data_IF_688349924275
#
_entry.id   IF_688349924275
#
_cell.length_a   1.000
_cell.length_b   1.000
_cell.length_c   1.000
_cell.angle_alpha   90.00
_cell.angle_beta   90.00
_cell.angle_gamma   90.00
#
_symmetry.space_group_name_H-M   'P 1'
#
loop_
_entity.id
_entity.type
_entity.pdbx_description
1 polymer ?
#
# COMPACT_ATOMS: atom_id res chain seq x y z
N UNK A 1 0.28 -21.11 3.77
CA UNK A 1 -0.61 -20.43 3.39
C UNK A 1 -1.18 -19.80 4.58
N UNK A 2 -0.05 -18.62 4.76
CA UNK A 2 -0.53 -17.33 5.95
C UNK A 2 -1.77 -16.54 5.33
N UNK A 3 -2.32 -15.62 6.42
CA UNK A 3 -3.38 -14.65 5.94
C UNK A 3 -3.67 -13.88 6.90
N UNK A 4 -3.98 -12.54 6.99
CA UNK A 4 -4.15 -12.11 7.78
C UNK A 4 -5.18 -10.64 7.50
N UNK A 5 -6.34 -10.12 7.99
CA UNK A 5 -6.98 -9.20 7.88
C UNK A 5 -6.79 -7.97 8.68
N UNK A 6 -6.74 -6.78 8.11
CA UNK A 6 -6.17 -5.28 8.35
C UNK A 6 -6.93 -4.41 8.26
N UNK A 7 -7.59 -3.24 8.89
CA UNK A 7 -8.04 -2.30 9.11
C UNK A 7 -6.92 -1.02 9.28
N UNK A 8 -7.49 -0.14 8.41
CA UNK A 8 -6.32 1.01 8.06
C UNK A 8 -6.69 2.38 9.22
N UNK A 9 -6.11 3.00 10.33
CA UNK A 9 -6.64 4.02 10.82
C UNK A 9 -6.46 5.19 10.13
N UNK A 10 -6.83 6.54 9.97
CA UNK A 10 -6.38 7.67 9.57
C UNK A 10 -5.43 8.46 10.50
N UNK A 11 -4.56 8.71 10.27
CA UNK A 11 -3.28 10.00 11.21
C UNK A 11 -3.89 10.43 11.69
N UNK A 12 -5.13 11.62 11.33
CA UNK A 12 -5.54 12.64 11.73
C UNK A 12 -7.21 12.17 11.83
N UNK A 13 -7.87 12.68 12.66
CA UNK A 13 -9.45 12.42 12.72
C UNK A 13 -9.79 13.57 11.36
N UNK A 14 -10.89 12.31 10.87
CA UNK A 14 -11.03 12.87 9.42
C UNK A 14 -12.66 13.93 10.03
N UNK A 15 -12.77 14.93 9.34
CA UNK A 15 -13.89 15.64 9.04
C UNK A 15 -14.94 14.62 9.15
N UNK A 16 -15.78 15.17 10.34
CA UNK A 16 -17.26 14.35 11.41
C UNK A 16 -18.09 14.20 9.97
N UNK A 17 -18.29 14.91 9.29
CA UNK A 17 -19.14 14.65 8.55
C UNK A 17 -18.85 13.78 6.64
N UNK A 18 -17.43 13.21 7.19
CA UNK A 18 -17.05 11.81 5.83
C UNK A 18 -16.89 10.50 6.38
N UNK A 19 -17.43 9.71 6.32
CA UNK A 19 -17.45 8.67 7.12
C UNK A 19 -16.65 7.88 5.63
N UNK A 20 -15.26 7.48 5.90
CA UNK A 20 -14.32 6.54 5.52
C UNK A 20 -13.87 5.27 6.08
N UNK A 21 -13.92 4.11 6.02
CA UNK A 21 -13.24 3.00 6.05
C UNK A 21 -12.76 2.28 5.08
N UNK A 22 -11.50 1.68 5.68
CA UNK A 22 -10.29 0.82 4.87
C UNK A 22 -10.11 -0.40 5.32
N UNK A 23 -10.05 -1.51 4.72
CA UNK A 23 -10.01 -2.94 5.39
C UNK A 23 -9.68 -3.51 3.71
N UNK A 24 -8.99 -4.47 4.71
CA UNK A 24 -8.45 -5.63 3.91
C UNK A 24 -7.91 -6.99 4.14
N UNK A 25 -7.43 -7.56 3.17
CA UNK A 25 -6.24 -8.15 3.65
C UNK A 25 -4.86 -9.00 2.77
N UNK A 26 -4.13 -9.39 3.48
CA UNK A 26 -2.76 -9.72 2.98
C UNK A 26 -2.93 -11.55 2.99
N UNK A 27 -2.50 -12.46 2.12
CA UNK A 27 -2.34 -13.75 1.93
C UNK A 27 -0.67 -13.92 1.43
N UNK A 28 -0.13 -14.90 1.92
CA UNK A 28 1.07 -15.44 1.30
C UNK A 28 0.92 -16.82 1.48
N UNK A 29 0.97 -17.53 0.12
CA UNK A 29 0.96 -18.60 -0.47
C UNK A 29 2.62 -18.82 -0.84
N UNK A 30 3.86 -19.63 -0.06
CA UNK A 30 5.04 -19.63 -0.49
C UNK A 30 5.75 -18.42 -0.82
N UNK A 31 5.47 -17.65 -1.91
CA UNK A 31 6.50 -16.34 -2.83
C UNK A 31 5.12 -15.52 -3.37
N UNK A 32 3.97 -15.91 -3.46
CA UNK A 32 2.92 -15.33 -4.14
C UNK A 32 2.47 -14.61 -2.71
N UNK A 33 2.57 -13.18 -2.77
CA UNK A 33 1.85 -12.39 -1.79
C UNK A 33 0.61 -11.60 -2.82
N UNK A 34 -0.74 -11.98 -1.70
CA UNK A 34 -1.54 -11.18 -2.77
C UNK A 34 -2.36 -10.12 -1.51
N UNK A 35 -2.52 -8.78 -1.92
CA UNK A 35 -3.64 -7.95 -1.31
C UNK A 35 -4.71 -7.38 -1.68
N UNK A 36 -5.60 -7.18 -1.17
CA UNK A 36 -6.76 -7.11 -0.98
C UNK A 36 -7.17 -5.76 -0.35
N UNK A 37 -7.56 -4.51 -0.98
CA UNK A 37 -8.05 -3.32 -0.23
C UNK A 37 -9.47 -2.96 -0.54
N UNK A 38 -10.32 -2.77 0.48
CA UNK A 38 -11.26 -2.00 -0.03
C UNK A 38 -11.46 -0.90 1.01
N UNK A 39 -12.12 0.24 0.25
CA UNK A 39 -11.83 1.77 0.68
C UNK A 39 -13.82 1.83 0.40
N UNK A 40 -14.70 2.02 1.50
CA UNK A 40 -16.19 2.18 1.68
C UNK A 40 -16.39 3.62 2.41
N UNK A 41 -17.79 3.82 2.63
CA UNK A 41 -18.43 4.83 3.21
C UNK A 41 -18.80 6.08 1.96
N UNK A 42 -18.40 7.21 2.10
CA UNK A 42 -18.64 8.35 1.08
C UNK A 42 -17.29 8.69 0.43
N UNK A 43 -17.33 7.83 -0.72
CA UNK A 43 -16.70 7.90 -2.10
C UNK A 43 -16.88 8.80 -2.67
N UNK A 44 -17.87 9.40 -2.90
CA UNK A 44 -18.24 11.01 -3.76
C UNK A 44 -17.82 12.04 -3.13
N UNK A 45 -16.69 12.16 -1.76
CA UNK A 45 -15.98 12.94 -1.35
C UNK A 45 -14.43 12.44 -1.77
N UNK A 46 -14.30 11.95 -2.22
CA UNK A 46 -13.01 11.24 -2.78
C UNK A 46 -12.36 11.15 -4.23
N UNK A 47 -11.28 11.66 -4.12
CA UNK A 47 -10.63 12.18 -5.57
C UNK A 47 -10.53 10.87 -6.18
N UNK A 48 -11.01 9.83 -6.83
CA UNK A 48 -10.84 8.74 -7.31
C UNK A 48 -10.39 8.94 -8.77
N UNK A 49 -9.08 8.66 -9.33
CA UNK A 49 -8.84 8.67 -10.80
C UNK A 49 -9.43 7.84 -11.21
N UNK A 50 -9.86 8.02 -12.44
CA UNK A 50 -10.43 6.96 -13.98
C UNK A 50 -9.61 5.81 -14.08
N UNK A 51 -10.06 4.94 -14.08
CA UNK A 51 -9.54 3.74 -14.45
C UNK A 51 -9.32 3.55 -16.20
N UNK A 52 -7.88 3.66 -16.64
CA UNK A 52 -7.22 4.07 -17.64
C UNK A 52 -7.25 2.34 -18.56
N UNK A 53 -7.26 2.68 -19.75
CA UNK A 53 -7.14 1.28 -20.35
C UNK A 53 -5.50 1.07 -20.86
N UNK A 54 -5.05 0.46 -20.27
CA UNK A 54 -3.18 0.07 -20.25
C UNK A 54 -2.63 0.64 -18.69
N UNK A 55 -2.18 -0.48 -17.62
CA UNK A 55 -1.59 -0.06 -16.39
C UNK A 55 -0.14 0.27 -17.14
N UNK A 56 0.60 1.12 -16.61
CA UNK A 56 1.46 1.80 -16.45
C UNK A 56 2.72 2.27 -15.42
N UNK A 57 3.66 2.06 -15.26
CA UNK A 57 4.49 1.99 -14.33
C UNK A 57 4.52 3.37 -14.32
N UNK A 58 4.71 4.63 -13.08
CA UNK A 58 4.45 5.66 -13.04
C UNK A 58 4.93 6.02 -11.46
N UNK A 59 6.20 7.40 -11.58
CA UNK A 59 6.44 7.85 -10.37
C UNK A 59 5.59 9.25 -9.93
N UNK A 60 5.28 9.18 -8.19
CA UNK A 60 4.29 10.75 -7.81
C UNK A 60 2.62 9.52 -7.66
N UNK A 61 2.73 8.38 -7.11
CA UNK A 61 1.02 8.05 -7.02
C UNK A 61 0.83 8.68 -6.09
N UNK A 62 1.46 8.70 -4.91
CA UNK A 62 0.83 8.74 -3.61
C UNK A 62 0.44 10.76 -3.45
N UNK A 63 0.93 11.39 -4.79
CA UNK A 63 0.29 12.64 -5.08
C UNK A 63 -1.51 12.75 -5.22
N UNK A 64 -2.01 12.14 -5.42
CA UNK A 64 -3.28 11.01 -5.37
C UNK A 64 -3.57 10.37 -4.72
N UNK A 65 -5.01 9.74 -4.85
CA UNK A 65 -5.81 8.58 -4.31
C UNK A 65 -4.84 7.63 -4.31
N UNK A 66 -3.98 6.90 -3.45
CA UNK A 66 -3.13 5.59 -3.81
C UNK A 66 -3.53 4.47 -2.73
N UNK A 67 -2.79 3.43 -3.12
CA UNK A 67 -3.04 2.06 -2.10
C UNK A 67 -1.43 2.13 -2.21
N UNK A 68 -0.72 1.76 -0.48
CA UNK A 68 0.60 1.16 -0.58
C UNK A 68 1.06 -0.36 -0.04
N UNK A 69 1.81 -0.87 0.00
CA UNK A 69 2.38 -1.60 0.99
C UNK A 69 4.22 -1.40 0.80
N UNK A 70 4.48 -2.08 2.13
CA UNK A 70 5.99 -2.08 1.89
C UNK A 70 5.93 -3.49 2.43
N UNK A 71 7.08 -4.04 1.88
CA UNK A 71 7.75 -5.37 2.48
C UNK A 71 9.10 -5.07 2.72
N UNK A 72 9.55 -5.81 4.02
CA UNK A 72 11.06 -6.53 4.32
C UNK A 72 10.87 -7.70 4.92
N UNK A 73 12.32 -8.14 5.18
CA UNK A 73 12.23 -9.55 5.42
C UNK A 73 13.69 -9.66 6.39
N UNK A 74 13.37 -10.54 7.04
CA UNK A 74 14.45 -10.97 8.06
C UNK A 74 14.16 -10.75 9.57
N UNK A 75 14.76 -10.46 10.74
CA UNK A 75 14.28 -9.77 11.77
C UNK A 75 13.72 -9.03 11.59
N UNK A 76 13.24 -8.12 13.19
CA UNK A 76 12.16 -7.01 12.82
C UNK A 76 12.98 -5.49 12.52
N UNK A 77 12.04 -4.90 11.58
CA UNK A 77 12.80 -4.45 10.77
C UNK A 77 13.53 -2.65 11.27
N UNK A 78 14.65 -1.98 11.01
CA UNK A 78 14.91 -1.17 11.62
C UNK A 78 15.69 -0.20 10.59
N UNK A 79 16.19 1.49 11.08
CA UNK A 79 16.36 2.20 10.05
C UNK A 79 17.26 1.79 9.20
N UNK A 80 18.00 0.54 9.43
CA UNK A 80 18.99 0.41 7.98
C UNK A 80 18.68 -1.35 7.47
N UNK A 81 17.45 -1.38 7.82
CA UNK A 81 17.00 -2.59 6.74
C UNK A 81 16.28 -2.17 6.05
N UNK A 82 16.75 -2.57 4.67
CA UNK A 82 16.32 -2.45 2.85
C UNK A 82 15.02 -2.73 2.91
N UNK A 83 14.20 -2.19 2.18
CA UNK A 83 13.06 -2.37 1.55
C UNK A 83 12.14 -2.41 0.50
N UNK A 84 11.28 -3.08 -0.18
CA UNK A 84 10.29 -2.56 -1.04
C UNK A 84 9.18 -1.51 -1.06
N UNK A 85 8.42 -1.21 -1.46
CA UNK A 85 7.30 0.20 -1.53
C UNK A 85 6.85 -0.28 -2.59
N UNK A 86 5.21 -0.73 -2.94
CA UNK A 86 4.02 -0.60 -3.72
C UNK A 86 3.18 0.02 -3.50
N UNK A 87 3.26 0.84 -4.88
CA UNK A 87 2.39 1.52 -5.05
C UNK A 87 1.46 1.49 -6.00
N UNK A 88 0.12 1.18 -5.91
CA UNK A 88 -1.21 1.13 -6.30
C UNK A 88 -2.59 2.18 -6.59
N UNK A 89 -2.47 2.87 -7.64
CA UNK A 89 -3.55 3.68 -7.91
C UNK A 89 -5.04 3.31 -8.81
N UNK A 90 -6.00 4.08 -8.46
CA UNK A 90 -7.03 3.33 -8.66
C UNK A 90 -7.24 3.63 -10.12
N UNK A 91 -6.30 4.58 -10.79
CA UNK A 91 -6.36 4.53 -12.32
C UNK A 91 -5.50 3.14 -13.15
N UNK A 92 -5.23 2.70 -12.25
CA UNK A 92 -4.45 1.66 -12.91
C UNK A 92 -3.18 1.19 -12.86
N UNK A 93 -2.27 2.48 -12.42
CA UNK A 93 -1.04 2.82 -12.75
C UNK A 93 -0.09 2.43 -11.52
N UNK A 94 0.76 1.98 -11.45
CA UNK A 94 1.58 1.65 -10.58
C UNK A 94 3.49 1.93 -10.30
N UNK A 95 3.76 1.35 -9.19
CA UNK A 95 5.20 1.72 -9.09
C UNK A 95 4.90 0.30 -8.29
N UNK A 96 6.57 -0.27 -7.91
CA UNK A 96 7.53 -0.90 -6.99
C UNK A 96 9.16 0.09 -6.84
N UNK A 97 9.12 0.45 -5.61
CA UNK A 97 10.30 1.17 -5.39
C UNK A 97 11.13 0.16 -4.49
N UNK A 98 12.16 0.37 -4.40
CA UNK A 98 13.51 -0.55 -3.68
C UNK A 98 14.25 0.68 -2.49
N UNK A 99 14.30 0.45 -1.78
CA UNK A 99 14.90 1.88 -0.33
C UNK A 99 15.88 0.48 0.36
N UNK A 100 17.09 1.34 -0.07
CA UNK A 100 18.50 0.41 0.78
C UNK A 100 18.17 0.53 2.39
N UNK A 101 17.74 1.43 2.93
CA UNK A 101 17.70 1.86 3.95
C UNK A 101 16.42 2.54 4.09
N UNK A 102 16.20 3.33 5.67
CA UNK A 102 14.72 4.47 6.14
C UNK A 102 14.87 5.77 5.08
N UNK A 103 14.02 5.90 4.04
CA UNK A 103 14.01 6.95 3.40
C UNK A 103 15.51 7.42 2.10
N UNK A 104 15.80 6.04 2.34
CA UNK A 104 17.93 6.40 1.57
C UNK A 104 17.49 5.93 0.41
N UNK A 105 17.89 6.60 -0.83
CA UNK A 105 18.40 5.58 -1.87
C UNK A 105 17.11 5.21 -2.81
N UNK A 106 15.96 5.62 -2.78
CA UNK A 106 14.99 5.20 -3.70
C UNK A 106 15.26 5.15 -4.53
N UNK A 107 14.57 3.32 -5.64
CA UNK A 107 14.76 3.22 -7.16
C UNK A 107 13.46 2.33 -7.69
N UNK A 108 13.90 2.60 -8.97
CA UNK A 108 12.11 1.84 -9.26
C UNK A 108 12.89 0.17 -9.36
N UNK A 109 12.23 -0.64 -8.63
CA UNK A 109 12.49 -2.05 -8.71
C UNK A 109 12.49 -2.80 -10.53
N UNK A 110 13.26 -2.93 -11.02
CA UNK A 110 13.46 -2.88 -12.64
C UNK A 110 13.22 -4.80 -12.31
N UNK A 111 13.23 -5.94 -11.49
CA UNK A 111 13.08 -7.25 -11.42
C UNK A 111 11.56 -7.35 -11.30
N UNK A 112 10.57 -6.29 -11.00
CA UNK A 112 9.09 -6.47 -11.47
C UNK A 112 8.61 -5.32 -12.19
N UNK A 113 8.19 -6.46 -14.03
CA UNK A 113 8.24 -5.61 -14.76
C UNK A 113 6.56 -5.42 -14.97
N UNK A 114 6.04 -6.08 -14.40
CA UNK A 114 4.21 -5.61 -13.96
C UNK A 114 3.71 -5.92 -12.79
N UNK A 115 2.42 -5.34 -12.47
CA UNK A 115 1.90 -5.65 -10.71
C UNK A 115 0.53 -6.41 -11.40
N UNK A 116 0.69 -7.63 -10.81
CA UNK A 116 -1.07 -8.37 -11.37
C UNK A 116 -2.36 -7.43 -10.44
N UNK A 117 -2.64 -6.64 -10.87
CA UNK A 117 -3.72 -5.87 -9.90
C UNK A 117 -4.65 -5.52 -10.58
N UNK A 118 -5.73 -5.23 -9.89
CA UNK A 118 -7.29 -4.73 -10.23
C UNK A 118 -7.68 -3.99 -9.64
N UNK A 119 -9.03 -2.86 -10.47
CA UNK A 119 -9.63 -1.94 -10.17
C UNK A 119 -11.21 -2.22 -9.71
N UNK A 120 -11.76 -1.90 -9.33
CA UNK A 120 -13.30 -2.08 -9.00
C UNK A 120 -13.86 -0.24 -8.32
N UNK A 121 -14.35 0.11 -9.13
CA UNK A 121 -14.89 1.02 -8.41
C UNK A 121 -16.67 1.43 -8.66
N UNK A 122 -17.16 1.17 -7.52
CA UNK A 122 -18.84 0.58 -7.38
C UNK A 122 -19.16 2.24 -6.68
N UNK A 123 -20.54 2.36 -6.95
CA UNK A 123 -21.07 3.85 -6.46
C UNK A 123 -20.78 3.61 -5.16
N UNK A 124 -20.52 2.61 -4.53
CA UNK A 124 -20.33 2.70 -2.47
C UNK A 124 -19.16 2.29 -2.25
N UNK A 125 -18.04 1.56 -2.74
CA UNK A 125 -17.13 0.82 -2.10
C UNK A 125 -15.59 0.96 -3.98
N UNK A 126 -14.53 0.86 -3.47
CA UNK A 126 -13.59 0.80 -4.00
C UNK A 126 -12.75 0.15 -3.61
N UNK A 127 -12.99 -1.07 -4.80
CA UNK A 127 -11.78 -2.20 -4.09
C UNK A 127 -10.23 -2.10 -5.18
N UNK A 128 -9.43 -2.27 -4.93
CA UNK A 128 -7.83 -2.89 -5.31
C UNK A 128 -7.58 -4.38 -4.80
N UNK A 129 -7.18 -5.25 -6.02
CA UNK A 129 -7.03 -6.77 -5.51
C UNK A 129 -5.41 -6.51 -6.42
N UNK A 130 -4.89 -7.22 -5.47
CA UNK A 130 -3.08 -7.67 -5.85
C UNK A 130 -3.41 -8.89 -6.01
N UNK A 131 -3.21 -10.00 -6.76
CA UNK A 131 -3.30 -11.35 -6.34
C UNK A 131 -2.75 -12.43 -6.52
N UNK A 132 -1.19 -12.09 -6.89
CA UNK A 132 -0.04 -13.31 -7.05
C UNK A 132 1.21 -12.59 -7.30
N UNK A 133 1.55 -11.47 -6.57
CA UNK A 133 3.01 -11.07 -7.12
C UNK A 133 4.15 -11.83 -6.55
N UNK A 134 4.90 -12.17 -7.30
CA UNK A 134 6.26 -13.23 -7.35
C UNK A 134 7.07 -12.44 -6.07
N UNK A 135 7.59 -12.65 -5.05
CA UNK A 135 8.24 -11.88 -3.94
C UNK A 135 9.69 -13.09 -3.98
N UNK A 136 9.59 -14.12 -4.87
CA UNK A 136 10.73 -15.27 -4.63
C UNK A 136 12.13 -13.97 -4.92
N UNK A 137 12.50 -13.39 -6.09
CA UNK A 137 13.40 -12.24 -6.56
C UNK A 137 13.32 -11.58 -5.59
N UNK A 138 12.03 -10.68 -5.02
CA UNK A 138 13.04 -9.77 -4.00
C UNK A 138 13.60 -10.59 -2.83
N UNK A 139 12.57 -11.45 -1.83
CA UNK A 139 13.08 -11.41 -0.69
C UNK A 139 14.04 -12.88 -0.50
N UNK A 140 14.31 -13.59 -1.82
CA UNK A 140 14.95 -14.96 -1.66
C UNK A 140 14.18 -15.63 -0.83
N UNK A 141 15.13 -16.42 0.35
CA UNK A 141 14.85 -17.58 1.33
C UNK A 141 14.57 -16.59 2.49
N UNK A 142 15.09 -15.38 2.69
CA UNK A 142 14.74 -14.41 3.99
C UNK A 142 13.24 -14.25 4.70
N UNK A 143 13.43 -14.69 5.84
CA UNK A 143 12.40 -14.60 7.04
C UNK A 143 12.36 -14.28 8.33
N UNK A 144 11.49 -14.00 8.48
CA UNK A 144 10.12 -13.74 8.45
C UNK A 144 10.00 -12.58 7.70
N UNK A 145 8.54 -12.34 6.90
CA UNK A 145 8.50 -10.96 6.06
C UNK A 145 7.59 -10.06 7.17
N UNK A 146 8.00 -9.26 7.09
CA UNK A 146 7.42 -7.99 7.46
C UNK A 146 6.54 -7.19 6.71
N UNK A 147 5.49 -6.38 6.94
CA UNK A 147 4.32 -5.78 5.58
C UNK A 147 4.02 -4.36 6.73
N UNK A 148 4.35 -3.05 5.90
CA UNK A 148 3.51 -1.85 6.12
C UNK A 148 2.14 -1.96 5.11
N UNK A 149 1.02 -1.30 5.43
CA UNK A 149 -0.18 -1.60 4.82
C UNK A 149 -0.27 -0.32 5.22
N UNK A 150 -0.69 0.85 3.69
CA UNK A 150 -1.36 2.24 4.10
C UNK A 150 -1.89 2.30 2.65
N UNK A 151 -2.54 3.93 3.16
CA UNK A 151 -3.11 4.41 1.98
C UNK A 151 -2.85 5.79 2.09
N UNK A 152 -2.92 6.49 0.56
CA UNK A 152 -3.40 8.40 0.73
C UNK A 152 -4.45 8.17 -0.23
N UNK A 153 -5.33 8.98 0.85
CA UNK A 153 -6.40 9.29 0.24
C UNK A 153 -7.02 10.75 -0.36
N UNK A 154 -7.05 11.16 -1.30
CA UNK A 154 -7.40 12.68 -1.79
C UNK A 154 -8.80 12.62 -1.49
N UNK A 155 -9.19 13.92 -1.08
CA UNK A 155 -10.61 14.37 -1.10
C UNK A 155 -10.93 15.39 -2.33
N UNK A 156 -12.14 15.26 -2.70
CA UNK A 156 -12.31 16.41 -3.75
C UNK A 156 -12.13 18.17 -3.15
N UNK A 157 -12.00 18.08 -1.73
CA UNK A 157 -11.65 19.35 -1.34
C UNK A 157 -10.22 19.60 -2.02
N UNK A 158 -9.11 18.84 -2.45
CA UNK A 158 -7.41 18.99 -2.39
C UNK A 158 -7.16 18.55 -0.66
N UNK A 159 -7.74 18.01 0.05
CA UNK A 159 -7.22 17.66 1.67
C UNK A 159 -6.60 15.93 1.50
N UNK A 160 -5.42 16.02 1.82
CA UNK A 160 -4.84 14.24 1.61
C UNK A 160 -4.99 14.19 2.97
N UNK A 161 -5.41 12.90 3.56
CA UNK A 161 -5.52 12.23 4.41
C UNK A 161 -4.51 10.64 4.46
N UNK A 162 -4.35 10.57 5.60
CA UNK A 162 -2.96 9.32 5.39
C UNK A 162 -3.54 8.14 6.14
N UNK A 163 -3.46 7.19 6.28
CA UNK A 163 -4.72 6.04 6.60
C UNK A 163 -3.15 4.89 6.59
N UNK A 164 -2.89 4.03 7.58
CA UNK A 164 -2.23 2.73 7.73
C UNK A 164 -2.53 2.24 8.85
N UNK A 165 -2.30 0.88 9.04
CA UNK A 165 -2.24 -0.11 10.26
C UNK A 165 -1.88 0.71 11.55
N UNK A 166 -0.53 1.02 11.58
CA UNK A 166 0.51 2.43 12.57
C UNK A 166 0.91 3.06 12.43
N UNK A 167 0.52 4.11 12.97
CA UNK A 167 1.28 5.28 12.88
C UNK A 167 2.46 5.69 14.56
N UNK A 168 3.45 5.08 13.87
CA UNK A 168 4.71 5.24 15.01
C UNK A 168 5.29 6.62 15.14
N UNK A 169 5.01 7.34 14.33
CA UNK A 169 5.67 8.77 14.14
C UNK A 169 5.10 9.79 14.61
N UNK A 170 5.03 11.23 14.63
CA UNK A 170 4.37 12.32 15.44
C UNK A 170 4.14 12.92 13.41
N UNK A 171 4.39 12.49 12.53
CA UNK A 171 3.94 12.47 11.38
C UNK A 171 3.27 11.23 10.39
N UNK A 172 2.91 11.45 9.54
CA UNK A 172 2.26 10.36 8.81
C UNK A 172 3.72 9.39 8.11
N UNK A 173 4.41 8.70 8.82
CA UNK A 173 5.61 8.41 8.06
C UNK A 173 5.25 6.73 8.12
N UNK A 174 4.60 6.30 6.42
CA UNK A 174 4.74 4.80 6.56
C UNK A 174 6.31 3.76 6.23
N UNK A 175 7.29 5.08 5.92
CA UNK A 175 8.43 4.18 5.90
C UNK A 175 9.24 3.48 7.32
N UNK A 176 8.62 4.06 8.70
CA UNK A 176 9.38 4.25 9.41
C UNK A 176 9.30 2.73 9.90
N UNK A 177 10.26 2.13 10.34
CA UNK A 177 10.56 0.45 10.73
C UNK A 177 9.49 -0.32 11.60
N UNK A 178 8.96 0.98 12.47
CA UNK A 178 7.87 0.50 13.26
C UNK A 178 6.79 0.59 12.81
N UNK A 179 6.08 0.72 11.21
CA UNK A 179 5.11 0.74 10.47
C UNK A 179 4.83 -0.44 9.99
N UNK A 180 5.91 -1.66 9.63
CA UNK A 180 5.72 -3.00 9.60
C UNK A 180 5.23 -3.75 10.29
N UNK A 181 4.26 -3.85 10.66
CA UNK A 181 3.36 -4.31 12.09
C UNK A 181 2.64 -5.85 11.98
N UNK A 182 2.44 -6.12 10.01
CA UNK A 182 2.10 -7.07 9.94
C UNK A 182 3.44 -8.31 9.63
N UNK A 183 3.75 -9.48 10.39
CA UNK A 183 4.23 -10.81 10.10
C UNK A 183 3.96 -11.76 9.63
N UNK A 184 4.11 -12.13 8.54
CA UNK A 184 3.82 -13.43 7.56
C UNK A 184 4.83 -14.46 7.48
#
# INVERSE_FOLDING_TARGET
MAARSFQLQPFEAIASNTALSITGRVTLEKDRLAIAYLLSGDLEKVAIAPLRSGSQRRDRLWEQTCFEFFLACGPTPTTNTPYWEGNLSPSGDWNVFALERYRQNSQEEEAISDLPFGVENKPDSLYLDLWELDISGLVGTHRPLWLGISAVIVLKTGSQTFWAIAHPSSEPDFHHPNSFVLAL
#
